data_IF_772761791139
#
_entry.id   IF_772761791139
#
_cell.length_a   1.000
_cell.length_b   1.000
_cell.length_c   1.000
_cell.angle_alpha   90.00
_cell.angle_beta   90.00
_cell.angle_gamma   90.00
#
_symmetry.space_group_name_H-M   'P 1'
#
loop_
_entity.id
_entity.type
_entity.pdbx_description
1 polymer ?
#
# COMPACT_ATOMS: atom_id res chain seq x y z
N UNK A 1 -35.50 -70.48 19.55
CA UNK A 1 -34.33 -70.44 20.03
C UNK A 1 -34.40 -68.72 20.52
N UNK A 2 -34.93 -68.61 21.62
CA UNK A 2 -34.53 -68.51 23.04
C UNK A 2 -33.85 -66.93 23.39
N UNK A 3 -34.75 -66.33 24.16
CA UNK A 3 -34.68 -64.87 24.71
C UNK A 3 -33.29 -65.40 26.16
N UNK A 4 -32.88 -64.39 26.59
CA UNK A 4 -32.55 -64.24 27.76
C UNK A 4 -31.90 -62.63 28.02
N UNK A 5 -33.29 -61.42 28.47
CA UNK A 5 -32.50 -60.34 29.22
C UNK A 5 -32.21 -60.88 30.46
N UNK A 6 -31.22 -60.69 31.03
CA UNK A 6 -30.86 -60.33 32.92
C UNK A 6 -30.72 -58.64 33.22
N UNK A 7 -31.27 -58.27 33.55
CA UNK A 7 -31.23 -57.44 34.65
C UNK A 7 -30.05 -57.74 35.60
N UNK A 8 -29.63 -56.80 36.53
CA UNK A 8 -29.16 -56.37 38.08
C UNK A 8 -28.30 -55.50 37.83
N UNK A 9 -28.72 -54.59 38.55
CA UNK A 9 -27.69 -53.71 39.39
C UNK A 9 -27.34 -54.54 40.63
N UNK A 10 -26.15 -54.32 41.50
CA UNK A 10 -26.02 -53.69 42.89
C UNK A 10 -25.20 -52.33 43.00
N UNK A 11 -25.48 -51.30 43.06
CA UNK A 11 -26.00 -50.81 45.06
C UNK A 11 -24.55 -51.40 45.37
N UNK A 12 -23.52 -50.25 45.19
CA UNK A 12 -22.13 -50.01 46.22
C UNK A 12 -21.37 -49.16 45.58
N UNK A 13 -21.71 -47.43 46.10
CA UNK A 13 -20.39 -46.86 46.21
C UNK A 13 -20.98 -45.67 46.28
N UNK A 14 -22.01 -45.13 47.34
CA UNK A 14 -22.61 -43.87 47.87
C UNK A 14 -22.53 -43.65 48.98
N UNK A 15 -20.81 -43.95 49.54
CA UNK A 15 -20.17 -43.51 50.70
C UNK A 15 -18.84 -43.30 51.06
N UNK A 16 -18.52 -42.34 50.85
CA UNK A 16 -16.95 -41.73 51.12
C UNK A 16 -16.70 -41.06 50.14
N UNK A 17 -17.50 -39.15 50.06
CA UNK A 17 -16.57 -38.01 49.41
C UNK A 17 -18.36 -36.88 50.06
N UNK A 18 -18.12 -37.45 51.41
CA UNK A 18 -19.29 -36.05 51.91
C UNK A 18 -18.53 -35.98 53.32
N UNK A 19 -17.41 -35.89 53.72
CA UNK A 19 -16.71 -35.89 54.90
C UNK A 19 -15.44 -35.48 54.92
N UNK A 20 -15.15 -34.01 53.70
CA UNK A 20 -14.04 -33.21 53.52
C UNK A 20 -14.44 -31.84 53.65
N UNK A 21 -15.34 -31.05 54.24
CA UNK A 21 -16.22 -30.06 54.71
C UNK A 21 -15.78 -29.24 55.70
N UNK A 22 -15.25 -30.03 56.60
CA UNK A 22 -14.71 -28.86 58.26
C UNK A 22 -13.93 -29.08 58.25
N UNK A 23 -12.89 -28.49 58.35
CA UNK A 23 -11.75 -27.62 58.83
C UNK A 23 -10.75 -27.19 57.84
N UNK A 24 -10.73 -25.89 58.45
CA UNK A 24 -10.44 -25.28 59.44
C UNK A 24 -9.31 -24.29 59.64
N UNK A 25 -9.32 -23.20 58.68
CA UNK A 25 -8.30 -22.10 59.29
C UNK A 25 -6.79 -21.72 58.36
N UNK A 26 -6.69 -21.45 57.38
CA UNK A 26 -5.99 -19.95 57.68
C UNK A 26 -6.50 -18.96 56.35
N UNK A 27 -7.06 -18.10 56.46
CA UNK A 27 -7.29 -16.81 55.85
C UNK A 27 -6.39 -17.04 54.66
N UNK A 28 -6.63 -17.26 53.51
CA UNK A 28 -6.00 -16.93 52.20
C UNK A 28 -6.83 -15.83 52.06
N UNK A 29 -6.33 -14.77 52.18
CA UNK A 29 -7.05 -13.70 51.22
C UNK A 29 -6.74 -13.82 50.01
N UNK A 30 -7.32 -13.72 49.47
CA UNK A 30 -7.11 -13.67 47.43
C UNK A 30 -5.87 -12.83 47.25
N UNK A 31 -5.15 -13.65 47.00
CA UNK A 31 -4.03 -12.96 46.78
C UNK A 31 -4.44 -12.41 45.13
N UNK A 32 -4.92 -10.75 45.51
CA UNK A 32 -4.70 -9.94 44.24
C UNK A 32 -3.74 -10.38 43.48
N UNK A 33 -4.28 -10.76 42.04
CA UNK A 33 -3.36 -10.71 41.00
C UNK A 33 -3.01 -9.53 41.08
N UNK A 34 -1.30 -9.55 40.94
CA UNK A 34 -0.30 -8.53 41.44
C UNK A 34 -0.60 -7.66 39.99
N UNK A 35 -0.82 -6.70 40.01
CA UNK A 35 -1.45 -5.35 38.66
C UNK A 35 -0.98 -6.31 37.34
N UNK A 36 -1.78 -6.28 36.66
CA UNK A 36 -1.29 -7.27 35.68
C UNK A 36 -0.27 -6.58 34.85
N UNK A 37 1.09 -7.03 34.73
CA UNK A 37 1.89 -6.29 34.20
C UNK A 37 2.36 -6.18 32.42
N UNK A 38 1.80 -5.14 32.37
CA UNK A 38 1.28 -4.02 31.01
C UNK A 38 2.48 -5.19 29.93
N UNK A 39 1.66 -6.12 28.82
CA UNK A 39 2.95 -6.84 28.26
C UNK A 39 3.22 -6.38 27.36
N UNK A 40 3.25 -4.57 27.19
CA UNK A 40 4.40 -3.36 26.38
C UNK A 40 4.12 -2.02 27.42
N UNK A 41 4.92 -2.32 28.56
CA UNK A 41 5.17 -1.07 29.49
C UNK A 41 5.85 -0.02 28.25
N UNK A 42 5.28 1.13 28.61
CA UNK A 42 6.23 2.34 27.59
C UNK A 42 7.42 2.63 28.00
N UNK A 43 7.88 2.58 26.64
CA UNK A 43 9.16 2.28 26.73
C UNK A 43 10.46 3.55 27.07
N UNK A 44 10.72 3.78 28.32
CA UNK A 44 11.59 4.74 29.31
C UNK A 44 13.13 4.70 28.77
N UNK A 45 13.33 3.80 27.83
CA UNK A 45 14.43 3.93 26.92
C UNK A 45 14.45 3.26 24.99
N UNK A 46 15.38 3.33 24.60
CA UNK A 46 15.48 3.13 23.33
C UNK A 46 15.66 1.50 23.34
N UNK A 47 16.29 0.50 24.01
CA UNK A 47 16.46 -0.83 24.00
C UNK A 47 15.15 -1.15 24.62
N UNK A 48 13.85 -0.69 25.35
CA UNK A 48 12.82 -0.96 26.09
C UNK A 48 12.23 -1.07 24.71
N UNK A 49 12.16 0.33 23.72
CA UNK A 49 11.38 0.21 22.30
C UNK A 49 11.64 -0.68 21.49
N UNK A 50 12.76 -0.82 21.07
CA UNK A 50 12.98 -2.27 20.05
C UNK A 50 12.84 -3.50 20.90
N UNK A 51 12.66 -3.62 22.18
CA UNK A 51 12.39 -5.06 22.65
C UNK A 51 10.41 -5.16 22.65
N UNK A 52 10.20 -3.99 22.47
CA UNK A 52 8.29 -3.83 22.02
C UNK A 52 8.04 -3.69 20.81
N UNK A 53 8.92 -3.39 20.19
CA UNK A 53 8.81 -3.62 18.34
C UNK A 53 9.30 -5.58 18.26
N UNK A 54 10.27 -5.63 18.33
CA UNK A 54 10.13 -7.07 18.35
C UNK A 54 9.11 -8.34 18.65
N UNK A 55 8.65 -7.60 20.02
CA UNK A 55 6.93 -8.15 20.51
C UNK A 55 5.79 -7.87 19.38
N UNK A 56 6.03 -6.86 19.30
CA UNK A 56 4.64 -6.62 18.15
C UNK A 56 4.81 -7.41 17.29
N UNK A 57 6.07 -7.51 16.32
CA UNK A 57 5.69 -8.30 15.43
C UNK A 57 5.38 -9.78 15.42
N UNK A 58 6.56 -10.16 16.94
CA UNK A 58 6.06 -11.75 16.94
C UNK A 58 4.68 -12.08 17.42
N UNK A 59 3.57 -10.67 17.83
CA UNK A 59 2.33 -11.10 18.59
C UNK A 59 1.43 -10.36 17.20
N UNK A 60 2.02 -9.99 16.21
CA UNK A 60 1.12 -9.56 15.06
C UNK A 60 0.57 -8.36 15.94
N UNK A 61 0.58 -7.43 16.65
CA UNK A 61 -0.24 -6.33 17.13
C UNK A 61 0.18 -5.32 16.68
N UNK A 62 -0.67 -5.24 15.49
CA UNK A 62 -0.64 -3.51 14.72
C UNK A 62 -0.77 -2.29 15.47
N UNK A 63 -1.84 -2.74 16.75
CA UNK A 63 -1.94 -1.73 17.66
C UNK A 63 -1.06 -1.00 18.46
N UNK A 64 -0.60 -2.22 19.08
CA UNK A 64 1.32 -1.97 19.18
C UNK A 64 1.95 -1.39 18.67
N UNK A 65 2.53 -2.14 17.61
CA UNK A 65 3.60 -1.63 16.71
C UNK A 65 2.69 0.23 16.27
N UNK A 66 1.55 0.37 16.20
CA UNK A 66 1.35 2.22 15.68
C UNK A 66 1.51 2.78 17.07
N UNK A 67 1.79 2.85 18.56
CA UNK A 67 1.62 3.31 19.47
C UNK A 67 3.56 3.37 19.56
N UNK A 68 4.67 2.71 19.25
CA UNK A 68 5.72 2.68 19.04
C UNK A 68 6.31 3.80 18.01
N UNK A 69 5.60 3.37 17.10
CA UNK A 69 5.37 5.11 15.81
C UNK A 69 5.26 6.87 16.56
N UNK A 70 6.59 7.29 16.39
CA UNK A 70 6.09 8.93 16.37
C UNK A 70 5.42 9.07 15.44
N UNK A 71 4.50 10.58 15.34
CA UNK A 71 3.91 10.96 14.53
C UNK A 71 4.67 11.21 13.19
N UNK A 72 5.71 12.17 13.47
CA UNK A 72 6.88 12.49 12.17
C UNK A 72 7.31 10.93 11.58
N UNK A 73 7.23 9.94 11.77
CA UNK A 73 7.90 8.40 11.66
C UNK A 73 8.71 8.31 9.93
N UNK A 74 9.43 8.35 9.55
CA UNK A 74 9.37 7.43 7.76
C UNK A 74 9.88 6.52 8.03
N UNK A 75 9.78 5.83 6.94
CA UNK A 75 10.40 4.28 6.41
C UNK A 75 10.73 4.81 5.13
N UNK A 76 12.34 4.54 5.05
CA UNK A 76 13.14 4.90 3.85
C UNK A 76 13.15 3.44 2.95
N UNK A 77 12.66 3.65 1.84
CA UNK A 77 12.86 2.36 0.97
C UNK A 77 14.92 2.21 0.50
N UNK A 78 15.37 1.03 0.47
CA UNK A 78 16.96 0.52 -0.19
C UNK A 78 16.52 0.60 -1.86
N UNK A 79 17.09 1.16 -2.20
CA UNK A 79 17.59 0.71 -4.06
C UNK A 79 16.94 1.10 -5.06
N UNK A 80 15.82 1.96 -5.03
CA UNK A 80 14.92 2.90 -5.91
C UNK A 80 15.70 4.08 -6.53
N UNK A 81 16.76 3.77 -7.38
CA UNK A 81 17.69 4.28 -8.34
C UNK A 81 17.74 6.04 -8.32
N UNK A 82 16.39 6.31 -8.54
CA UNK A 82 16.30 7.78 -8.61
C UNK A 82 14.94 8.41 -8.27
N UNK A 83 14.56 7.46 -7.17
CA UNK A 83 13.79 8.41 -5.92
C UNK A 83 14.03 7.64 -4.77
N UNK A 84 14.49 8.47 -3.36
CA UNK A 84 14.21 7.66 -2.25
C UNK A 84 12.49 7.33 -2.20
N UNK A 85 11.88 6.73 -2.31
CA UNK A 85 10.23 6.36 -1.41
C UNK A 85 10.33 6.40 -0.21
N UNK A 86 9.62 7.39 0.90
CA UNK A 86 9.76 6.94 1.49
C UNK A 86 7.87 6.51 2.20
N UNK A 87 7.62 6.30 3.30
CA UNK A 87 6.49 6.03 3.79
C UNK A 87 6.37 6.42 4.97
N UNK A 88 5.41 7.34 5.13
CA UNK A 88 5.20 7.88 6.79
C UNK A 88 4.44 6.69 7.19
N UNK A 89 4.37 7.55 9.17
CA UNK A 89 3.55 6.60 9.86
C UNK A 89 2.58 5.98 9.35
N UNK A 90 1.61 6.63 8.92
CA UNK A 90 -0.13 5.89 8.35
C UNK A 90 -0.01 4.84 7.56
N UNK A 91 1.02 5.49 6.07
CA UNK A 91 1.63 4.06 5.39
C UNK A 91 2.07 2.93 5.34
N UNK A 92 3.23 3.53 6.22
CA UNK A 92 3.96 2.29 7.27
C UNK A 92 3.29 1.40 7.99
N UNK A 93 2.05 1.77 9.48
CA UNK A 93 1.43 1.20 9.96
C UNK A 93 0.19 0.23 9.09
N UNK A 94 -0.45 1.13 7.86
CA UNK A 94 -1.35 0.47 7.44
C UNK A 94 -0.44 -0.84 6.82
N UNK A 95 0.37 -0.68 5.90
CA UNK A 95 1.03 -1.78 5.24
C UNK A 95 1.09 -2.69 6.19
N UNK A 96 1.79 -2.19 7.36
CA UNK A 96 2.48 -3.64 8.67
C UNK A 96 1.05 -4.32 9.42
N UNK A 97 -0.18 -3.71 9.75
CA UNK A 97 -1.36 -3.99 9.65
C UNK A 97 -2.04 -4.77 9.07
N UNK A 98 -2.02 -4.51 7.79
CA UNK A 98 -2.34 -5.68 6.34
C UNK A 98 -1.83 -6.75 6.54
N UNK A 99 -0.19 -6.59 6.61
CA UNK A 99 0.39 -7.73 7.12
C UNK A 99 0.04 -8.74 8.18
N UNK A 100 -0.10 -7.97 9.45
CA UNK A 100 -0.36 -8.74 10.72
C UNK A 100 -1.83 -9.20 10.69
N UNK A 101 -2.83 -8.58 9.90
CA UNK A 101 -3.94 -9.20 9.77
C UNK A 101 -4.36 -10.49 8.95
N UNK A 102 -3.06 -11.15 8.61
CA UNK A 102 -2.87 -12.43 7.31
C UNK A 102 -3.82 -12.36 6.11
N UNK A 103 -4.40 -10.79 5.83
CA UNK A 103 -4.43 -10.67 4.19
C UNK A 103 -3.46 -11.43 3.85
N UNK A 104 -3.80 -12.00 2.23
CA UNK A 104 -2.71 -12.23 1.31
C UNK A 104 -2.27 -11.00 0.66
N UNK A 105 -0.93 -10.89 0.03
CA UNK A 105 -0.82 -10.30 -0.80
C UNK A 105 -0.45 -10.42 -2.18
N UNK A 106 -0.93 -9.60 -2.86
CA UNK A 106 -0.80 -10.09 -4.43
C UNK A 106 -0.48 -8.79 -5.36
N UNK A 107 1.15 -8.73 -6.37
CA UNK A 107 1.93 -8.27 -6.85
C UNK A 107 1.66 -8.92 -8.17
N UNK A 108 2.12 -7.51 -9.27
CA UNK A 108 2.00 -8.30 -11.27
C UNK A 108 3.50 -9.06 -10.55
N UNK A 109 4.64 -8.43 -9.75
CA UNK A 109 5.89 -8.81 -10.12
C UNK A 109 5.97 -10.21 -9.58
N UNK A 110 5.46 -10.17 -8.25
CA UNK A 110 5.51 -11.28 -7.37
C UNK A 110 4.35 -12.76 -7.43
N UNK A 111 3.62 -12.26 -8.01
CA UNK A 111 2.39 -12.96 -7.70
C UNK A 111 1.51 -12.95 -7.06
N UNK A 112 0.68 -13.67 -6.86
CA UNK A 112 0.11 -14.22 -5.63
C UNK A 112 0.75 -14.75 -4.01
N UNK A 113 0.69 -13.92 -3.01
CA UNK A 113 1.31 -14.74 -1.77
C UNK A 113 0.29 -14.72 -0.72
N UNK A 114 0.34 -15.76 -0.05
CA UNK A 114 -0.56 -16.26 1.14
C UNK A 114 -0.18 -15.29 1.98
N UNK A 115 -1.17 -14.80 3.32
CA UNK A 115 -1.22 -14.26 3.83
C UNK A 115 -0.24 -15.14 5.39
N UNK A 116 0.12 -13.44 6.00
CA UNK A 116 1.29 -13.81 7.26
C UNK A 116 0.42 -14.56 8.54
N UNK A 117 1.11 -15.54 8.93
CA UNK A 117 0.18 -16.67 10.00
C UNK A 117 0.88 -16.37 11.31
N UNK A 118 2.40 -15.58 11.14
CA UNK A 118 3.00 -16.02 12.42
C UNK A 118 4.56 -14.94 11.37
N UNK A 119 4.80 -14.43 12.68
CA UNK A 119 6.41 -13.91 12.18
C UNK A 119 7.43 -14.19 12.99
N UNK A 120 8.72 -14.83 13.28
CA UNK A 120 9.52 -15.05 14.65
C UNK A 120 10.39 -14.38 14.29
N UNK A 121 11.34 -13.38 15.44
CA UNK A 121 12.47 -12.78 15.29
C UNK A 121 13.37 -13.88 15.75
N UNK A 122 14.31 -14.16 14.71
CA UNK A 122 15.61 -14.73 15.07
C UNK A 122 16.68 -13.72 15.61
N UNK A 123 16.82 -12.91 14.95
CA UNK A 123 17.73 -11.88 15.26
C UNK A 123 17.52 -10.31 14.99
N UNK A 124 17.26 -9.86 16.57
CA UNK A 124 17.55 -8.42 16.26
C UNK A 124 18.56 -7.49 17.54
N UNK A 125 19.66 -7.34 16.84
CA UNK A 125 20.93 -7.10 17.28
C UNK A 125 21.19 -5.78 17.14
N UNK A 126 21.48 -4.75 18.19
CA UNK A 126 22.14 -3.65 17.87
C UNK A 126 23.31 -3.82 17.75
N UNK A 127 24.20 -3.22 16.46
CA UNK A 127 25.62 -3.16 16.44
C UNK A 127 26.17 -2.45 16.06
N UNK A 128 25.79 -1.23 16.58
CA UNK A 128 26.58 0.51 17.06
C UNK A 128 25.89 0.80 18.08
N UNK A 129 26.46 1.55 19.02
CA UNK A 129 25.63 2.74 20.07
C UNK A 129 24.98 3.33 19.29
N UNK A 130 23.16 3.85 20.34
CA UNK A 130 22.91 5.04 20.03
C UNK A 130 23.49 6.31 19.80
N UNK A 131 23.60 6.73 18.41
CA UNK A 131 24.37 8.25 17.87
C UNK A 131 23.33 9.23 17.71
N UNK A 132 23.42 10.45 18.77
CA UNK A 132 22.22 11.32 17.97
C UNK A 132 23.11 11.93 16.79
N UNK A 133 21.62 12.10 15.90
CA UNK A 133 22.07 12.75 14.67
C UNK A 133 21.96 14.17 14.91
N UNK A 134 22.37 14.88 13.67
CA UNK A 134 22.90 16.84 13.79
C UNK A 134 21.74 17.15 14.17
N UNK A 135 21.51 17.94 14.65
CA UNK A 135 20.31 19.24 14.71
C UNK A 135 19.56 19.45 13.46
N UNK A 136 21.02 19.54 12.42
CA UNK A 136 20.40 19.82 11.18
C UNK A 136 20.52 18.47 9.71
N UNK A 137 19.99 17.72 10.86
CA UNK A 137 20.03 16.02 9.60
C UNK A 137 18.27 16.84 8.87
N UNK A 138 18.66 16.39 7.33
CA UNK A 138 17.73 16.88 6.46
C UNK A 138 16.26 15.73 7.34
N UNK A 139 16.71 14.32 7.55
CA UNK A 139 15.41 13.69 7.49
C UNK A 139 14.73 13.35 9.22
N UNK A 140 15.54 13.30 10.27
CA UNK A 140 15.39 13.18 11.14
C UNK A 140 16.58 13.64 12.06
N UNK A 141 16.32 15.26 12.22
CA UNK A 141 16.74 16.50 13.12
C UNK A 141 16.59 15.69 14.65
N UNK A 142 17.40 15.81 15.68
CA UNK A 142 17.39 15.48 16.92
C UNK A 142 16.86 14.48 17.19
N UNK A 143 16.84 13.21 16.65
CA UNK A 143 17.17 11.63 16.99
C UNK A 143 18.04 11.21 17.62
N UNK A 144 18.23 10.15 17.71
CA UNK A 144 19.10 9.09 18.04
C UNK A 144 19.10 7.81 16.90
N UNK A 145 20.38 7.34 16.37
CA UNK A 145 20.27 6.29 15.40
C UNK A 145 21.31 4.86 15.72
N UNK A 146 20.79 3.97 15.42
CA UNK A 146 21.67 2.90 15.56
C UNK A 146 21.38 1.73 14.51
N UNK A 147 22.48 1.23 14.56
CA UNK A 147 22.46 -0.10 13.02
C UNK A 147 21.87 -1.30 13.66
N UNK A 148 20.94 -1.94 13.05
CA UNK A 148 20.38 -3.30 14.26
C UNK A 148 20.97 -4.62 12.83
N UNK A 149 21.48 -6.12 12.92
CA UNK A 149 20.63 -6.65 12.07
C UNK A 149 19.76 -7.58 12.64
N UNK A 150 19.15 -7.35 11.53
CA UNK A 150 17.70 -8.20 11.48
C UNK A 150 17.31 -9.41 10.72
N UNK A 151 16.87 -10.45 11.56
CA UNK A 151 17.15 -11.57 10.64
C UNK A 151 15.29 -11.99 11.11
N UNK A 152 14.29 -11.80 10.45
CA UNK A 152 12.98 -12.51 10.60
C UNK A 152 12.62 -13.78 9.55
N UNK A 153 11.86 -14.50 10.45
CA UNK A 153 11.29 -15.24 9.74
C UNK A 153 9.39 -15.09 9.53
N UNK A 154 8.82 -15.17 8.25
CA UNK A 154 7.76 -15.03 7.99
C UNK A 154 7.13 -16.30 7.66
N UNK A 155 6.40 -17.00 8.38
CA UNK A 155 5.14 -17.67 8.25
C UNK A 155 3.89 -17.52 7.74
N UNK A 156 3.88 -18.12 6.22
CA UNK A 156 2.92 -17.99 5.27
C UNK A 156 1.60 -18.88 5.65
N UNK A 157 0.47 -18.61 4.99
CA UNK A 157 -1.38 -19.51 5.46
C UNK A 157 -0.39 -20.83 4.16
N UNK A 158 -1.08 -21.95 4.81
CA UNK A 158 -0.55 -23.32 4.76
C UNK A 158 0.61 -23.92 5.22
N UNK A 159 1.34 -22.85 5.70
CA UNK A 159 2.29 -23.28 7.38
C UNK A 159 3.75 -24.54 6.09
N UNK A 160 4.02 -24.30 5.16
CA UNK A 160 5.42 -25.47 4.07
C UNK A 160 6.07 -23.77 4.01
N UNK A 161 5.62 -22.54 3.65
CA UNK A 161 5.92 -21.46 3.24
C UNK A 161 6.75 -20.60 4.10
N UNK A 162 7.95 -20.30 3.42
CA UNK A 162 8.56 -18.90 4.54
C UNK A 162 8.80 -18.06 3.94
N UNK A 163 9.38 -16.67 4.34
CA UNK A 163 10.45 -16.28 3.70
C UNK A 163 11.21 -15.72 4.45
N UNK A 164 12.04 -15.15 4.63
CA UNK A 164 13.22 -14.78 5.78
C UNK A 164 13.84 -13.55 5.35
N UNK A 165 13.73 -12.53 6.01
CA UNK A 165 14.80 -11.35 5.82
C UNK A 165 15.77 -11.24 6.55
N UNK A 166 16.62 -11.59 5.96
CA UNK A 166 18.07 -11.29 6.82
C UNK A 166 19.11 -10.43 6.76
N UNK A 167 19.12 -9.09 6.92
CA UNK A 167 19.83 -7.52 6.37
C UNK A 167 20.02 -6.32 7.48
N UNK A 168 20.95 -5.96 7.28
CA UNK A 168 20.65 -4.84 8.33
C UNK A 168 20.17 -3.40 8.38
N UNK A 169 19.31 -3.19 9.27
CA UNK A 169 18.57 -1.67 9.03
C UNK A 169 19.34 -0.71 10.24
N UNK A 170 18.94 0.08 10.01
CA UNK A 170 18.96 1.87 10.84
C UNK A 170 18.06 2.31 11.00
N UNK A 171 17.50 2.06 12.43
CA UNK A 171 16.44 2.46 13.39
C UNK A 171 16.59 3.79 13.89
N UNK A 172 16.08 4.94 13.54
CA UNK A 172 15.91 6.27 14.20
C UNK A 172 14.55 6.44 15.53
N UNK A 173 15.52 6.81 16.69
CA UNK A 173 13.90 6.92 17.84
C UNK A 173 14.35 8.10 18.67
N UNK A 174 13.38 8.75 18.61
CA UNK A 174 13.30 10.20 19.72
C UNK A 174 12.69 9.91 21.08
N UNK A 175 13.59 11.08 21.63
CA UNK A 175 12.82 10.90 23.11
C UNK A 175 11.67 11.66 23.13
N UNK A 176 10.57 11.63 23.51
CA UNK A 176 9.61 12.23 24.05
C UNK A 176 8.81 12.03 25.29
N UNK A 177 7.48 12.93 26.04
CA UNK A 177 7.42 12.92 27.59
C UNK A 177 7.08 11.21 27.63
N UNK A 178 8.16 11.00 28.85
CA UNK A 178 8.09 9.97 29.53
C UNK A 178 8.70 8.88 28.88
N UNK A 179 9.30 8.87 27.54
CA UNK A 179 9.76 7.62 26.75
C UNK A 179 10.33 8.05 25.75
N UNK A 180 10.74 6.59 24.75
CA UNK A 180 10.98 6.66 23.36
C UNK A 180 10.05 6.28 22.39
N UNK A 181 9.88 6.56 21.12
CA UNK A 181 9.14 6.37 19.92
C UNK A 181 10.30 6.52 18.92
N UNK A 182 9.74 5.30 17.96
CA UNK A 182 10.24 5.64 16.53
C UNK A 182 10.36 6.38 15.65
N UNK A 183 11.12 7.04 15.00
CA UNK A 183 10.82 8.22 14.61
C UNK A 183 11.30 7.55 12.49
N UNK A 184 11.97 6.80 12.89
CA UNK A 184 12.43 6.35 11.22
C UNK A 184 13.09 4.85 11.18
N UNK A 185 13.00 4.48 9.84
CA UNK A 185 13.71 2.78 9.81
C UNK A 185 14.10 2.76 8.46
N UNK A 186 15.50 2.96 7.95
CA UNK A 186 15.99 2.49 6.98
C UNK A 186 16.24 1.41 6.82
N UNK A 187 15.78 0.99 5.35
CA UNK A 187 16.49 -0.23 4.78
C UNK A 187 17.73 0.35 4.12
N UNK A 188 19.03 -0.56 4.45
CA UNK A 188 20.39 -0.17 4.31
C UNK A 188 20.52 -1.05 2.72
N UNK A 189 19.96 -1.89 2.83
CA UNK A 189 19.89 -2.91 1.52
C UNK A 189 20.36 -4.39 1.95
N UNK A 190 20.62 -5.19 1.41
CA UNK A 190 20.77 -6.79 1.30
C UNK A 190 22.43 -6.36 1.33
N UNK A 191 22.98 -7.48 2.00
CA UNK A 191 24.05 -8.62 1.74
C UNK A 191 23.49 -9.74 1.01
N UNK A 192 22.46 -9.88 0.42
CA UNK A 192 21.83 -11.22 0.39
C UNK A 192 22.33 -12.07 -0.11
N UNK A 193 22.27 -13.36 0.47
CA UNK A 193 22.52 -14.64 0.48
C UNK A 193 21.96 -15.36 -0.20
N UNK A 194 22.18 -15.26 -1.50
CA UNK A 194 21.26 -16.39 -2.50
C UNK A 194 20.30 -17.25 -2.72
N UNK A 195 19.23 -17.03 -1.22
CA UNK A 195 18.28 -18.19 -1.63
C UNK A 195 16.91 -17.26 -1.16
N UNK A 196 16.62 -16.74 -2.10
CA UNK A 196 15.19 -15.47 -2.31
C UNK A 196 14.60 -15.04 -1.06
N UNK A 197 16.31 -13.94 -0.81
CA UNK A 197 16.27 -13.02 0.49
C UNK A 197 15.34 -11.52 -0.26
N UNK A 198 14.35 -11.28 0.40
CA UNK A 198 13.75 -10.22 0.55
C UNK A 198 14.64 -9.16 1.44
N UNK A 199 13.77 -7.78 0.78
CA UNK A 199 14.55 -6.93 1.86
C UNK A 199 13.22 -6.41 2.26
N UNK A 200 13.65 -5.66 2.89
CA UNK A 200 12.30 -5.08 4.31
C UNK A 200 11.72 -4.21 3.50
N UNK A 201 12.44 -3.38 2.40
CA UNK A 201 11.82 -2.82 1.32
C UNK A 201 10.52 -3.21 0.36
N UNK A 202 10.74 -4.37 -0.54
CA UNK A 202 10.36 -5.90 -0.85
C UNK A 202 9.17 -6.16 -0.45
N UNK A 203 9.19 -6.46 1.21
CA UNK A 203 8.05 -6.53 1.93
C UNK A 203 7.21 -5.92 2.13
N UNK A 204 7.30 -4.65 2.48
CA UNK A 204 6.14 -3.35 2.50
C UNK A 204 5.80 -2.97 1.54
N UNK A 205 6.34 -2.81 0.51
CA UNK A 205 5.36 -3.01 -1.15
C UNK A 205 5.05 -4.49 -0.93
N UNK A 206 5.11 -5.54 -0.91
CA UNK A 206 4.27 -6.42 -1.17
C UNK A 206 3.11 -6.40 -0.02
N UNK A 207 3.74 -6.02 0.93
CA UNK A 207 1.68 -6.33 2.09
C UNK A 207 1.39 -4.57 2.19
N UNK A 208 2.10 -3.94 1.38
CA UNK A 208 0.87 -2.72 1.30
C UNK A 208 -0.29 -2.63 1.25
N UNK A 209 -1.14 -2.36 1.96
CA UNK A 209 -2.79 -2.26 2.12
C UNK A 209 -3.02 -1.60 0.61
N UNK A 210 -3.69 -2.51 -0.14
CA UNK A 210 -4.08 -2.27 -1.16
C UNK A 210 -4.77 -0.94 -1.22
N UNK A 211 -5.95 -0.89 -0.25
CA UNK A 211 -6.63 0.47 -0.26
C UNK A 211 -5.57 1.49 0.13
N UNK A 212 -4.41 1.58 1.06
CA UNK A 212 -3.95 2.80 1.23
C UNK A 212 -2.95 2.80 0.29
N UNK A 213 -3.69 3.92 -0.88
CA UNK A 213 -2.25 4.31 -1.69
C UNK A 213 -1.63 5.45 -1.72
N UNK A 214 -0.35 5.35 -1.97
CA UNK A 214 0.99 6.85 -1.65
C UNK A 214 0.14 7.87 -0.99
N UNK A 215 0.72 8.59 -0.29
CA UNK A 215 0.39 10.31 -0.16
C UNK A 215 1.30 10.95 -1.04
N UNK A 216 0.99 11.45 -2.39
CA UNK A 216 1.31 12.34 -3.69
C UNK A 216 2.02 13.41 -3.31
N UNK A 217 3.38 13.83 -2.63
CA UNK A 217 3.53 15.25 -1.68
C UNK A 217 4.17 16.03 -3.18
N UNK A 218 4.30 15.66 -3.73
CA UNK A 218 5.19 15.83 -5.62
C UNK A 218 4.64 15.60 -6.56
N UNK A 219 4.38 16.29 -7.31
CA UNK A 219 3.68 15.98 -8.78
C UNK A 219 4.72 14.47 -9.49
N UNK A 220 5.61 14.23 -9.17
CA UNK A 220 6.34 13.59 -9.55
C UNK A 220 6.22 12.02 -8.93
N UNK A 221 5.90 12.15 -7.33
CA UNK A 221 5.19 10.56 -6.77
C UNK A 221 4.03 10.59 -7.29
N UNK A 222 2.98 11.52 -7.52
CA UNK A 222 1.41 11.15 -8.46
C UNK A 222 1.68 10.47 -9.51
N UNK A 223 2.77 11.41 -10.34
CA UNK A 223 2.81 10.22 -11.33
C UNK A 223 3.39 8.76 -11.19
N UNK A 224 3.90 8.52 -10.08
CA UNK A 224 4.31 6.95 -10.12
C UNK A 224 3.05 6.73 -9.31
N UNK A 225 2.36 7.03 -8.55
CA UNK A 225 0.73 6.23 -8.30
C UNK A 225 0.03 5.92 -9.37
N UNK A 226 -0.21 6.83 -10.86
CA UNK A 226 -1.07 7.03 -11.64
C UNK A 226 -0.51 5.62 -12.23
N UNK A 227 1.13 5.40 -12.53
CA UNK A 227 1.75 4.66 -13.50
C UNK A 227 1.30 3.29 -13.01
N UNK A 228 1.29 2.79 -11.18
CA UNK A 228 1.21 1.78 -10.28
C UNK A 228 -0.41 1.54 -10.85
N UNK A 229 -1.41 2.64 -10.89
CA UNK A 229 -2.86 2.02 -10.53
C UNK A 229 -3.03 1.58 -12.01
N UNK A 230 -2.35 1.95 -13.04
CA UNK A 230 -2.36 1.80 -14.77
C UNK A 230 -1.72 0.24 -14.57
N UNK A 231 -0.70 -0.16 -14.18
CA UNK A 231 0.01 -0.92 -14.64
C UNK A 231 -0.92 -2.39 -13.56
N UNK A 232 -1.33 -2.49 -12.54
CA UNK A 232 -2.26 -3.25 -11.70
C UNK A 232 -3.76 -2.87 -11.98
N UNK A 233 -4.31 -2.15 -12.99
CA UNK A 233 -5.35 -2.22 -13.30
C UNK A 233 -6.87 -2.37 -12.04
N UNK A 234 -6.03 -1.24 -11.46
CA UNK A 234 -6.56 -1.00 -9.99
C UNK A 234 -7.35 0.37 -10.11
N UNK A 235 -8.68 0.42 -10.16
CA UNK A 235 -9.99 1.19 -9.75
C UNK A 235 -10.07 2.38 -8.42
N UNK A 236 -10.14 2.36 -7.26
CA UNK A 236 -9.89 2.52 -6.16
C UNK A 236 -8.48 3.67 -6.33
N UNK A 237 -7.58 3.26 -6.29
CA UNK A 237 -6.15 3.97 -6.44
C UNK A 237 -6.31 5.42 -7.52
N UNK A 238 -6.85 4.69 -8.77
CA UNK A 238 -6.83 5.70 -10.02
C UNK A 238 -7.73 6.71 -9.53
N UNK A 239 -8.94 6.34 -8.70
CA UNK A 239 -10.06 7.10 -8.46
C UNK A 239 -9.48 8.58 -7.46
N UNK A 240 -8.69 7.83 -6.41
CA UNK A 240 -8.10 8.34 -5.14
C UNK A 240 -7.02 9.56 -5.72
N UNK A 241 -6.21 9.27 -6.89
CA UNK A 241 -5.69 10.39 -7.05
C UNK A 241 -6.33 11.63 -8.11
N UNK A 242 -7.35 11.35 -8.62
CA UNK A 242 -8.21 12.16 -9.57
C UNK A 242 -8.98 13.36 -8.58
N UNK A 243 -8.77 14.68 -9.02
CA UNK A 243 -8.94 15.70 -8.65
C UNK A 243 -10.28 16.04 -8.81
N UNK A 244 -11.30 16.77 -7.88
CA UNK A 244 -12.83 16.68 -8.08
C UNK A 244 -13.33 17.37 -9.23
N UNK A 245 -12.17 18.63 -10.12
CA UNK A 245 -12.47 19.09 -11.19
C UNK A 245 -11.70 18.36 -12.30
N UNK A 246 -11.75 16.98 -11.83
CA UNK A 246 -10.57 16.47 -13.32
C UNK A 246 -11.26 16.38 -14.67
N UNK A 247 -10.49 16.52 -15.74
CA UNK A 247 -10.83 16.37 -17.13
C UNK A 247 -9.70 16.01 -17.90
N UNK A 248 -10.21 15.41 -18.52
CA UNK A 248 -9.62 14.37 -19.90
C UNK A 248 -10.22 14.79 -21.45
N UNK A 249 -8.98 15.80 -21.85
CA UNK A 249 -9.27 16.66 -23.14
C UNK A 249 -8.95 15.68 -24.18
N UNK A 250 -9.98 15.22 -24.94
CA UNK A 250 -9.18 14.20 -26.31
C UNK A 250 -8.30 15.19 -27.44
N UNK A 251 -7.74 14.79 -28.29
CA UNK A 251 -7.28 15.08 -29.57
C UNK A 251 -7.97 16.18 -30.27
N UNK A 252 -7.62 17.19 -30.40
CA UNK A 252 -8.56 17.91 -31.36
C UNK A 252 -9.53 18.91 -30.53
N UNK A 253 -9.58 18.74 -29.29
CA UNK A 253 -10.56 19.22 -28.24
C UNK A 253 -11.99 18.53 -29.05
N UNK A 254 -12.25 17.12 -29.43
CA UNK A 254 -13.35 16.92 -30.22
C UNK A 254 -14.29 16.06 -28.97
N UNK A 255 -13.62 16.31 -27.82
CA UNK A 255 -14.40 15.69 -26.28
C UNK A 255 -13.75 16.35 -25.35
N UNK A 256 -14.70 16.65 -24.24
CA UNK A 256 -13.68 16.91 -23.04
C UNK A 256 -14.74 15.80 -22.11
N UNK A 257 -13.92 15.17 -21.34
CA UNK A 257 -14.58 14.25 -20.10
C UNK A 257 -14.58 14.90 -19.25
N UNK A 258 -15.08 14.54 -18.48
CA UNK A 258 -15.21 14.99 -16.68
C UNK A 258 -14.53 13.65 -16.45
N UNK A 259 -14.34 13.81 -14.66
CA UNK A 259 -13.75 12.53 -13.40
C UNK A 259 -14.82 11.52 -13.70
N UNK A 260 -16.35 11.76 -13.82
CA UNK A 260 -17.31 10.45 -13.96
C UNK A 260 -17.04 9.20 -15.33
N UNK A 261 -17.32 10.17 -16.12
CA UNK A 261 -16.70 9.67 -17.53
C UNK A 261 -15.45 9.40 -17.64
N UNK A 262 -14.28 9.62 -17.17
CA UNK A 262 -13.08 9.02 -17.04
C UNK A 262 -12.86 8.01 -16.26
N UNK A 263 -13.91 7.98 -14.78
CA UNK A 263 -13.57 6.49 -14.39
C UNK A 263 -14.61 5.59 -14.73
N UNK A 264 -15.79 6.06 -15.11
CA UNK A 264 -16.79 4.63 -16.27
C UNK A 264 -15.92 4.25 -16.84
N UNK A 265 -15.02 4.62 -18.16
CA UNK A 265 -14.40 4.36 -18.95
C UNK A 265 -13.02 3.32 -18.28
N UNK A 266 -12.31 4.01 -17.43
CA UNK A 266 -11.43 2.98 -16.59
C UNK A 266 -11.63 2.13 -15.55
N UNK A 267 -12.78 2.08 -15.39
CA UNK A 267 -13.22 1.14 -14.58
C UNK A 267 -13.72 -0.17 -15.21
N UNK A 268 -14.41 0.21 -16.21
CA UNK A 268 -14.87 -0.82 -17.26
C UNK A 268 -13.35 -1.46 -17.90
N UNK A 269 -12.73 -0.70 -18.72
CA UNK A 269 -10.83 -1.66 -18.60
C UNK A 269 -10.38 -2.16 -17.91
N UNK A 270 -10.50 -1.81 -16.76
CA UNK A 270 -9.81 -2.15 -15.85
C UNK A 270 -10.79 -3.40 -14.68
N UNK A 271 -12.01 -3.85 -15.40
CA UNK A 271 -12.65 -4.72 -15.08
C UNK A 271 -12.69 -6.11 -16.32
N UNK A 272 -11.69 -5.48 -17.01
CA UNK A 272 -11.57 -6.79 -18.06
C UNK A 272 -12.71 -6.59 -19.41
N UNK A 273 -13.76 -6.11 -19.19
CA UNK A 273 -15.22 -6.25 -20.09
C UNK A 273 -14.93 -5.62 -21.48
N UNK A 274 -15.53 -6.26 -21.47
CA UNK A 274 -15.91 -6.08 -23.41
C UNK A 274 -15.91 -4.64 -23.66
N UNK A 275 -15.04 -4.28 -25.18
CA UNK A 275 -15.44 -2.68 -25.38
C UNK A 275 -15.91 -2.85 -26.43
N UNK A 276 -16.40 -1.96 -27.18
CA UNK A 276 -17.11 -1.24 -28.32
C UNK A 276 -16.47 -0.66 -29.72
N UNK A 277 -16.36 -1.12 -30.78
CA UNK A 277 -15.91 -0.13 -31.71
C UNK A 277 -17.02 0.61 -32.27
N UNK A 278 -16.28 1.72 -32.90
CA UNK A 278 -17.40 2.80 -33.92
C UNK A 278 -18.58 2.10 -34.25
N UNK A 279 -18.71 1.12 -34.94
CA UNK A 279 -19.42 0.53 -35.83
C UNK A 279 -20.74 -0.33 -34.84
N UNK A 280 -20.28 -0.08 -33.29
CA UNK A 280 -20.87 -1.15 -32.14
C UNK A 280 -20.85 -2.69 -32.39
N UNK A 281 -19.64 -2.84 -33.33
CA UNK A 281 -19.04 -4.56 -32.93
C UNK A 281 -18.15 -4.57 -31.64
N UNK A 282 -18.10 -5.68 -31.04
CA UNK A 282 -17.28 -5.98 -29.73
C UNK A 282 -16.00 -5.65 -30.00
N UNK A 283 -15.42 -5.15 -28.73
CA UNK A 283 -13.72 -5.27 -28.79
C UNK A 283 -13.42 -6.01 -27.85
N UNK A 284 -12.57 -7.02 -27.83
CA UNK A 284 -11.95 -7.93 -26.74
C UNK A 284 -12.07 -7.41 -25.31
N UNK A 285 -11.87 -7.65 -23.92
CA UNK A 285 -11.46 -6.87 -23.21
C UNK A 285 -9.86 -6.99 -22.38
N UNK A 286 -9.27 -5.99 -21.62
CA UNK A 286 -8.92 -5.69 -21.95
C UNK A 286 -8.00 -6.96 -20.37
N UNK A 287 -7.21 -7.71 -20.77
CA UNK A 287 -6.45 -8.94 -19.94
C UNK A 287 -5.41 -8.30 -19.05
N UNK A 288 -4.18 -7.21 -18.65
CA UNK A 288 -3.37 -6.81 -18.74
C UNK A 288 -2.68 -5.37 -19.32
N UNK A 289 -2.01 -4.48 -18.64
CA UNK A 289 -1.64 -3.29 -18.83
C UNK A 289 0.14 -2.74 -18.56
N UNK A 290 0.20 -2.32 -19.46
CA UNK A 290 1.84 -2.64 -19.43
C UNK A 290 2.46 -0.77 -19.18
N UNK A 291 2.51 0.01 -18.92
CA UNK A 291 3.26 1.28 -19.05
C UNK A 291 4.80 1.16 -19.31
N UNK A 292 5.33 0.86 -20.34
CA UNK A 292 6.43 0.88 -21.04
C UNK A 292 7.07 1.73 -20.94
N UNK A 293 6.47 3.29 -21.16
CA UNK A 293 6.82 4.64 -20.91
C UNK A 293 6.01 5.75 -19.99
N UNK A 294 6.92 6.15 -18.94
CA UNK A 294 5.82 7.44 -18.67
C UNK A 294 6.70 8.37 -18.24
N UNK A 295 7.88 9.33 -19.73
CA UNK A 295 8.87 10.20 -19.12
C UNK A 295 8.77 11.38 -19.29
N UNK A 296 9.06 12.15 -18.77
CA UNK A 296 8.17 13.66 -18.41
C UNK A 296 9.36 14.58 -19.57
N UNK A 297 8.99 15.53 -20.03
CA UNK A 297 9.41 15.77 -21.09
C UNK A 297 10.14 16.99 -20.96
N UNK A 298 9.04 17.66 -20.30
CA UNK A 298 9.55 19.34 -19.85
C UNK A 298 9.16 19.22 -18.33
N UNK A 299 9.86 20.71 -17.71
CA UNK A 299 9.70 20.29 -16.47
C UNK A 299 7.94 20.91 -16.03
N UNK A 300 7.44 21.14 -14.60
CA UNK A 300 6.31 21.01 -14.29
C UNK A 300 6.30 22.76 -14.36
N UNK A 301 5.53 23.53 -15.06
CA UNK A 301 5.04 24.44 -14.95
C UNK A 301 3.92 25.12 -14.83
N UNK A 302 3.99 26.36 -13.96
CA UNK A 302 2.11 26.81 -13.15
C UNK A 302 1.35 27.43 -14.21
N UNK A 303 0.19 27.23 -14.42
CA UNK A 303 -1.10 27.64 -15.57
C UNK A 303 -1.56 28.59 -14.61
N UNK A 304 -1.86 29.40 -15.14
CA UNK A 304 -2.35 30.59 -14.72
C UNK A 304 -4.18 30.73 -14.34
N UNK A 305 -4.23 30.89 -13.11
CA UNK A 305 -6.09 31.12 -12.54
C UNK A 305 -6.59 31.39 -13.37
N UNK A 306 -6.53 31.86 -14.49
CA UNK A 306 -7.71 32.23 -15.50
C UNK A 306 -7.74 31.17 -16.95
N UNK A 307 -6.84 30.03 -16.70
CA UNK A 307 -7.04 29.02 -17.67
C UNK A 307 -8.45 28.31 -17.79
N UNK A 308 -9.17 28.28 -18.85
CA UNK A 308 -10.73 27.74 -18.80
C UNK A 308 -10.94 26.36 -18.48
N UNK A 309 -9.89 25.66 -18.29
CA UNK A 309 -9.75 23.81 -18.71
C UNK A 309 -9.34 23.39 -16.88
N UNK A 310 -7.95 24.38 -16.60
CA UNK A 310 -6.95 24.27 -15.46
C UNK A 310 -6.29 25.16 -14.69
N UNK A 311 -7.76 25.99 -14.16
CA UNK A 311 -6.85 26.97 -13.02
C UNK A 311 -6.17 26.34 -12.38
N UNK A 312 -4.97 27.64 -11.80
CA UNK A 312 -4.57 26.86 -10.86
C UNK A 312 -3.20 25.96 -10.68
N UNK A 313 -3.39 25.57 -11.87
CA UNK A 313 -2.42 23.82 -11.91
C UNK A 313 -1.30 24.16 -12.74
N UNK A 314 -0.19 22.65 -12.20
CA UNK A 314 1.08 22.47 -13.23
C UNK A 314 0.57 22.00 -14.22
N UNK A 315 1.85 22.06 -15.33
CA UNK A 315 1.65 20.96 -16.33
C UNK A 315 2.47 20.24 -16.73
N UNK A 316 2.80 19.58 -17.07
CA UNK A 316 4.26 18.97 -17.72
C UNK A 316 3.83 17.90 -19.51
N UNK A 317 4.83 17.62 -20.40
CA UNK A 317 4.91 17.20 -21.47
C UNK A 317 5.08 15.64 -21.16
N UNK A 318 4.49 14.51 -21.00
CA UNK A 318 4.95 13.27 -21.04
C UNK A 318 4.80 12.85 -22.62
N UNK A 319 5.69 12.15 -22.48
CA UNK A 319 6.09 10.69 -23.37
C UNK A 319 5.94 9.43 -22.89
N UNK A 320 4.51 8.64 -23.35
CA UNK A 320 3.74 7.91 -22.75
C UNK A 320 4.14 6.83 -24.21
N UNK A 321 4.20 5.63 -23.41
CA UNK A 321 3.95 4.12 -24.16
C UNK A 321 3.21 3.22 -23.36
N UNK A 322 1.93 2.85 -23.77
CA UNK A 322 0.96 2.15 -22.94
C UNK A 322 0.60 0.80 -23.74
N UNK A 323 0.76 -0.40 -23.48
CA UNK A 323 0.19 -1.47 -24.06
C UNK A 323 -0.54 -2.20 -23.51
N UNK A 324 -1.74 -1.93 -24.05
CA UNK A 324 -2.76 -2.95 -23.82
C UNK A 324 -2.70 -4.59 -24.02
N UNK A 325 -2.97 -5.65 -23.44
CA UNK A 325 -2.44 -7.17 -24.24
C UNK A 325 -4.35 -7.59 -23.74
N UNK A 326 -4.88 -7.93 -24.53
CA UNK A 326 -6.58 -7.94 -24.82
C UNK A 326 -6.89 -9.49 -24.50
N UNK A 327 -7.73 -10.07 -24.09
CA UNK A 327 -8.12 -11.60 -23.61
C UNK A 327 -7.83 -12.22 -24.54
N UNK A 328 -7.23 -13.63 -24.63
CA UNK A 328 -6.90 -14.36 -25.43
C UNK A 328 -5.18 -14.22 -25.66
N UNK A 329 -4.49 -13.21 -25.50
CA UNK A 329 -3.35 -12.82 -25.10
C UNK A 329 -2.38 -12.23 -26.40
N UNK A 330 -3.01 -13.18 -27.81
CA UNK A 330 -2.95 -12.51 -29.06
C UNK A 330 -2.80 -11.14 -29.69
N UNK A 331 -3.79 -10.48 -29.02
CA UNK A 331 -4.01 -8.79 -29.82
C UNK A 331 -3.56 -8.07 -28.62
N UNK A 332 -3.37 -7.11 -29.31
CA UNK A 332 -2.87 -5.52 -27.95
C UNK A 332 -3.13 -4.58 -28.54
N UNK A 333 -3.56 -3.37 -28.06
CA UNK A 333 -3.32 -2.15 -28.51
C UNK A 333 -2.20 -1.00 -27.90
N UNK A 334 -1.88 -0.50 -28.59
CA UNK A 334 -0.75 0.56 -28.36
C UNK A 334 -0.83 1.61 -28.49
N UNK A 335 -1.11 2.31 -27.15
CA UNK A 335 -0.98 4.16 -27.40
C UNK A 335 0.48 4.49 -27.23
N UNK A 336 1.24 5.17 -28.19
CA UNK A 336 2.43 6.33 -28.01
C UNK A 336 2.04 7.46 -28.80
N UNK A 337 1.94 8.17 -27.31
CA UNK A 337 1.17 9.24 -27.45
C UNK A 337 2.46 10.21 -26.50
N UNK A 338 2.50 11.71 -27.06
CA UNK A 338 2.75 12.85 -26.54
C UNK A 338 1.38 12.70 -25.00
N UNK A 339 1.55 13.46 -24.13
CA UNK A 339 0.41 13.78 -23.38
C UNK A 339 1.01 14.99 -22.54
N UNK A 340 0.23 15.81 -22.52
CA UNK A 340 -0.11 16.79 -21.23
C UNK A 340 -0.63 16.82 -19.68
N UNK A 341 -0.10 16.29 -18.84
CA UNK A 341 -0.54 16.03 -17.59
C UNK A 341 -0.77 17.04 -16.66
N UNK A 342 -1.67 17.75 -16.34
CA UNK A 342 -2.09 18.83 -14.93
C UNK A 342 -2.44 17.93 -13.76
N UNK A 343 -1.48 18.83 -12.93
CA UNK A 343 -1.51 17.94 -11.14
C UNK A 343 -2.11 19.52 -10.43
N UNK A 344 -2.66 19.32 -9.37
CA UNK A 344 -3.00 20.24 -8.69
C UNK A 344 -2.80 19.69 -7.16
N UNK A 345 -1.81 20.97 -6.18
CA UNK A 345 -1.75 21.21 -4.95
C UNK A 345 -2.75 21.29 -3.83
N UNK A 346 -3.31 20.60 -2.62
CA UNK A 346 -4.20 21.00 -1.91
C UNK A 346 -3.77 20.52 -0.39
N UNK A 347 -3.83 21.61 0.49
CA UNK A 347 -3.79 21.03 1.66
C UNK A 347 -4.78 20.47 2.41
N UNK A 348 -4.29 19.15 3.10
CA UNK A 348 -5.53 18.18 3.35
C UNK A 348 -5.16 18.29 4.95
N UNK A 349 -6.24 18.36 5.39
CA UNK A 349 -6.22 18.74 7.46
C UNK A 349 -5.96 16.95 7.91
N UNK A 350 -5.33 16.42 8.89
CA UNK A 350 -5.27 15.40 8.53
C UNK A 350 -5.80 15.01 10.23
N UNK A 351 -6.69 16.07 10.57
CA UNK A 351 -7.29 15.71 11.64
C UNK A 351 -6.82 15.54 13.10
N UNK A 352 -5.33 15.86 13.15
CA UNK A 352 -4.88 16.30 14.31
C UNK A 352 -4.11 17.87 14.34
N UNK A 353 -5.01 18.76 13.42
CA UNK A 353 -4.81 19.99 13.45
C UNK A 353 -3.19 20.71 12.46
N UNK A 354 -2.84 19.15 11.52
CA UNK A 354 -1.74 19.42 10.88
C UNK A 354 -2.89 19.54 9.46
N UNK A 355 -2.01 19.86 8.86
CA UNK A 355 -2.04 20.46 6.77
C UNK A 355 -1.08 20.15 6.57
N UNK A 356 -1.25 18.96 5.27
CA UNK A 356 0.25 18.04 4.44
C UNK A 356 -0.57 18.67 3.16
N UNK A 357 0.34 18.95 1.97
CA UNK A 357 -0.11 19.04 0.83
C UNK A 357 0.01 17.96 0.00
N UNK A 358 -1.15 17.88 -0.50
CA UNK A 358 -1.41 16.46 -1.67
C UNK A 358 -1.46 16.79 -3.30
N UNK A 359 -0.76 16.11 -3.97
CA UNK A 359 -1.06 16.52 -5.27
C UNK A 359 -2.00 15.63 -6.07
N UNK A 360 -3.06 15.98 -6.77
CA UNK A 360 -3.80 15.42 -7.31
C UNK A 360 -3.39 15.24 -8.71
N UNK A 361 -4.29 14.68 -9.65
CA UNK A 361 -4.60 14.70 -11.29
C UNK A 361 -5.61 15.86 -11.41
N UNK A 362 -5.34 17.01 -12.51
CA UNK A 362 -6.55 17.75 -12.42
C UNK A 362 -6.63 17.31 -13.88
N UNK A 363 -5.83 16.64 -14.55
CA UNK A 363 -6.28 16.32 -15.74
C UNK A 363 -5.50 15.69 -16.98
N UNK A 364 -5.37 15.59 -17.98
CA UNK A 364 -4.91 15.13 -19.07
C UNK A 364 -5.61 15.71 -20.53
N UNK A 365 -4.65 15.96 -21.29
CA UNK A 365 -4.80 16.20 -22.81
C UNK A 365 -4.15 15.38 -23.82
N UNK A 366 -4.59 14.67 -24.70
CA UNK A 366 -3.84 14.23 -25.38
C UNK A 366 -4.05 14.91 -27.11
N UNK A 367 -2.56 14.67 -26.38
CA UNK A 367 -2.03 15.31 -28.31
C UNK A 367 -1.77 14.54 -29.25
N UNK A 368 -2.05 13.23 -28.96
CA UNK A 368 -2.00 12.12 -30.04
C UNK A 368 -0.36 11.70 -30.13
N UNK A 369 -0.31 11.19 -31.81
CA UNK A 369 0.91 10.13 -32.38
C UNK A 369 2.00 11.15 -33.01
N UNK A 370 3.23 11.95 -32.87
CA UNK A 370 4.07 12.40 -33.18
C UNK A 370 4.95 11.44 -34.72
N UNK A 371 4.91 10.66 -34.34
CA UNK A 371 5.53 9.27 -35.43
C UNK A 371 5.06 8.96 -36.71
N UNK A 372 5.36 7.86 -37.11
CA UNK A 372 5.23 7.15 -38.30
C UNK A 372 5.06 5.51 -37.87
N UNK A 373 4.29 5.26 -36.62
CA UNK A 373 3.76 3.68 -36.69
C UNK A 373 2.83 3.34 -37.44
N UNK A 374 2.48 1.93 -38.15
CA UNK A 374 1.34 1.66 -38.54
C UNK A 374 0.15 1.47 -37.92
N UNK A 375 -0.19 1.40 -36.53
CA UNK A 375 -0.99 0.82 -35.87
C UNK A 375 -1.29 1.67 -34.68
N UNK A 376 -0.88 2.60 -34.32
CA UNK A 376 -1.14 3.68 -33.19
C UNK A 376 -2.54 4.01 -32.99
N UNK A 377 -2.91 3.99 -31.82
CA UNK A 377 -3.93 4.40 -31.53
C UNK A 377 -3.83 5.58 -30.38
N UNK A 378 -4.52 6.88 -30.14
CA UNK A 378 -4.13 7.46 -29.33
C UNK A 378 -4.92 6.94 -27.94
N UNK A 379 -4.72 7.95 -26.93
CA UNK A 379 -5.50 7.50 -25.70
C UNK A 379 -7.01 7.95 -25.60
N UNK A 380 -7.45 9.00 -26.42
CA UNK A 380 -8.31 9.27 -25.94
C UNK A 380 -9.38 8.23 -26.94
N UNK A 381 -8.67 7.50 -28.12
CA UNK A 381 -9.45 6.18 -28.73
C UNK A 381 -9.65 4.89 -28.13
N UNK A 382 -8.56 4.81 -27.02
CA UNK A 382 -8.83 3.81 -26.54
C UNK A 382 -9.66 3.74 -24.68
N UNK A 383 -9.50 4.70 -24.37
CA UNK A 383 -10.55 5.33 -23.52
C UNK A 383 -11.84 5.04 -23.79
N UNK A 384 -12.19 6.04 -25.32
CA UNK A 384 -13.79 5.48 -26.34
C UNK A 384 -13.73 4.04 -26.64
N UNK A 385 -13.06 3.28 -26.68
CA UNK A 385 -13.44 2.15 -26.75
C UNK A 385 -14.15 1.45 -25.65
N UNK A 386 -13.59 1.65 -24.72
CA UNK A 386 -14.22 1.18 -23.25
C UNK A 386 -15.25 1.66 -22.94
N UNK A 387 -15.73 3.34 -23.18
CA UNK A 387 -16.98 4.38 -22.13
C UNK A 387 -17.88 2.96 -22.17
N UNK A 388 -19.03 3.44 -21.75
CA UNK A 388 -20.10 2.46 -21.10
C UNK A 388 -20.98 3.03 -22.98
N UNK A 389 -21.51 2.35 -23.55
CA UNK A 389 -22.72 2.55 -25.02
C UNK A 389 -23.69 3.50 -24.59
N UNK A 390 -23.66 4.26 -23.51
CA UNK A 390 -25.14 5.23 -23.52
C UNK A 390 -24.18 6.78 -23.88
N UNK A 391 -22.84 6.76 -23.28
CA UNK A 391 -22.09 7.79 -23.35
C UNK A 391 -21.51 8.27 -24.50
N UNK A 392 -21.42 6.85 -25.63
CA UNK A 392 -21.15 7.22 -27.22
C UNK A 392 -22.26 7.91 -27.88
N UNK A 393 -22.99 7.40 -27.74
CA UNK A 393 -24.50 7.75 -28.03
C UNK A 393 -24.74 8.99 -28.29
N UNK A 394 -25.04 9.55 -26.95
CA UNK A 394 -25.62 10.81 -26.23
C UNK A 394 -25.03 11.98 -27.38
N UNK A 395 -23.30 11.84 -27.18
CA UNK A 395 -22.24 12.45 -27.71
C UNK A 395 -22.40 12.49 -29.41
N UNK A 396 -22.46 11.35 -29.91
CA UNK A 396 -22.70 11.33 -31.77
C UNK A 396 -23.76 12.36 -32.06
N UNK A 397 -24.73 12.67 -31.28
CA UNK A 397 -26.08 13.31 -31.59
C UNK A 397 -25.94 14.52 -31.70
N UNK A 398 -25.14 15.19 -30.28
CA UNK A 398 -25.14 16.75 -29.87
C UNK A 398 -24.24 17.48 -31.47
N UNK A 399 -23.45 16.72 -31.75
CA UNK A 399 -22.77 17.19 -32.89
C UNK A 399 -23.43 17.27 -34.32
N UNK A 400 -24.21 17.15 -34.68
CA UNK A 400 -24.83 16.83 -35.87
C UNK A 400 -25.87 18.05 -35.79
#
# INVERSE_FOLDING_TARGET
>A
MTNIRNDALPALLCTILAALWLSGCSGDDPVDPGPDDDPYPWPVTADALMANFERAYEELSGAEYGRLLHADFQFMFFGTKDRVSTWNRDEDLAGTSYMFSGNPAADEHWGYRPGVEGITVNTLVRQTEWTETANDDPDFPNSSRAEYRVGFVFMLEGGTNTFTIDCDQIFYAKEVVDGWQLVGQQDVGSSARANEDMTWSTLKWLYRDPDFYQWSETPDELMGTFAQAYGEMSINPYEDILHEDFKFIFIDDVAIWDKADDLASTANMFAGNPGQNPDGSFREGVQSISLNTLIRQTPWEGIHANDPDFPDSERALYQVNIRFTLEGGLNTITVASDQEFYVKAEQIDQGDGTTRTRYFLAGQRDLGYRGKANEDVTWGQVKSLYSPSDMTRARLQEDR
#
